data_IF_506170072753
#
_entry.id   IF_506170072753
#
_cell.length_a   1.000
_cell.length_b   1.000
_cell.length_c   1.000
_cell.angle_alpha   90.00
_cell.angle_beta   90.00
_cell.angle_gamma   90.00
#
_symmetry.space_group_name_H-M   'P 1'
#
loop_
_entity.id
_entity.type
_entity.pdbx_description
1 polymer ?
#
# COMPACT_ATOMS: atom_id res chain seq x y z
N UNK A 1 12.50 -11.79 -17.22
CA UNK A 1 10.96 -12.11 -17.88
C UNK A 1 10.03 -11.34 -17.03
N UNK A 2 9.89 -10.51 -17.30
CA UNK A 2 8.46 -9.76 -16.53
C UNK A 2 7.44 -10.18 -16.58
N UNK A 3 7.45 -10.15 -14.53
CA UNK A 3 6.29 -10.98 -14.30
C UNK A 3 5.36 -9.91 -13.88
N UNK A 4 4.21 -10.20 -14.11
CA UNK A 4 2.85 -9.46 -13.69
C UNK A 4 1.72 -10.01 -13.73
N UNK A 5 0.67 -9.80 -13.16
CA UNK A 5 -0.92 -10.28 -12.54
C UNK A 5 -1.69 -9.21 -11.92
N UNK A 6 -3.00 -10.02 -11.37
CA UNK A 6 -3.42 -9.19 -10.27
C UNK A 6 -2.85 -9.00 -8.67
N UNK A 7 -3.24 -7.68 -8.23
CA UNK A 7 -2.98 -6.94 -7.23
C UNK A 7 -4.05 -6.95 -6.16
N UNK A 8 -4.26 -7.83 -4.84
CA UNK A 8 -5.10 -8.03 -3.95
C UNK A 8 -4.54 -8.27 -2.65
N UNK A 9 -4.92 -7.14 -1.77
CA UNK A 9 -4.39 -6.82 -0.57
C UNK A 9 -5.34 -6.32 -0.06
N UNK A 10 -5.29 -6.09 1.64
CA UNK A 10 -6.33 -6.29 2.36
C UNK A 10 -5.61 -5.47 3.74
N UNK A 11 -5.46 -4.35 4.63
CA UNK A 11 -4.98 -3.76 5.16
C UNK A 11 -5.57 -3.57 6.50
N UNK A 12 -5.37 -3.50 7.75
CA UNK A 12 -5.81 -3.08 8.93
C UNK A 12 -5.17 -1.98 8.99
N UNK A 13 -6.00 -0.15 9.65
CA UNK A 13 -4.88 0.76 9.87
C UNK A 13 -5.47 1.29 11.37
N UNK A 14 -5.83 0.41 12.49
CA UNK A 14 -6.28 0.67 13.52
C UNK A 14 -5.12 1.40 14.13
N UNK A 15 -4.13 1.33 14.21
CA UNK A 15 -2.70 2.34 14.64
C UNK A 15 -2.96 3.78 14.01
N UNK A 16 -3.04 3.98 12.53
CA UNK A 16 -2.87 4.88 11.92
C UNK A 16 -3.62 6.10 12.63
N UNK A 17 -3.09 7.16 12.94
CA UNK A 17 -3.37 8.07 13.51
C UNK A 17 -3.81 9.53 12.66
N UNK A 18 -3.44 9.55 10.85
CA UNK A 18 -3.06 10.20 10.23
C UNK A 18 -1.98 11.33 10.60
N UNK A 19 -0.56 11.14 11.11
CA UNK A 19 0.47 11.74 11.43
C UNK A 19 1.47 11.24 9.97
N UNK A 20 2.25 12.11 9.89
CA UNK A 20 3.53 11.09 9.18
C UNK A 20 4.23 10.51 9.87
N UNK A 21 4.98 9.33 9.48
CA UNK A 21 5.44 7.97 9.85
C UNK A 21 4.34 6.94 10.56
N UNK A 22 2.98 7.31 10.63
CA UNK A 22 2.47 6.27 10.89
C UNK A 22 2.05 5.47 9.79
N UNK A 23 1.69 3.91 10.18
CA UNK A 23 1.65 2.80 9.37
C UNK A 23 0.36 2.56 9.39
N UNK A 24 -0.42 1.29 8.83
CA UNK A 24 -0.95 0.32 8.38
C UNK A 24 -0.41 -0.75 7.91
N UNK A 25 -0.93 -1.94 8.49
CA UNK A 25 -0.62 -3.44 8.56
C UNK A 25 -1.39 -4.26 7.59
N UNK A 26 -0.77 -4.51 6.56
CA UNK A 26 -1.14 -5.52 5.66
C UNK A 26 -1.76 -6.80 6.27
N UNK A 27 -2.76 -7.55 6.23
CA UNK A 27 -3.04 -8.54 6.80
C UNK A 27 -3.47 -10.23 5.91
N UNK A 28 -3.47 -10.08 4.72
CA UNK A 28 -3.75 -10.67 3.74
C UNK A 28 -3.20 -10.02 2.26
N UNK A 29 -2.57 -10.64 1.62
CA UNK A 29 -2.20 -10.52 0.04
C UNK A 29 -2.01 -11.92 -0.70
N UNK A 30 -2.12 -11.58 -1.78
CA UNK A 30 -2.09 -12.58 -3.22
C UNK A 30 -0.67 -12.61 -3.13
N UNK A 31 0.38 -11.45 -3.25
CA UNK A 31 1.74 -11.56 -3.64
C UNK A 31 2.31 -12.30 -1.96
N UNK A 32 3.46 -13.39 -2.62
CA UNK A 32 4.14 -13.73 -1.31
C UNK A 32 5.45 -12.83 -1.08
N UNK A 33 5.51 -11.87 -1.91
CA UNK A 33 6.36 -10.48 -1.32
C UNK A 33 6.19 -10.15 -0.83
N UNK A 34 4.52 -9.90 -0.70
CA UNK A 34 3.84 -8.84 0.31
C UNK A 34 3.21 -10.07 1.61
N UNK A 35 4.10 -10.20 2.59
CA UNK A 35 2.99 -11.39 3.69
C UNK A 35 2.41 -10.21 4.29
N UNK A 36 1.94 -11.15 5.10
CA UNK A 36 0.64 -10.44 6.55
C UNK A 36 1.93 -10.16 7.34
N UNK A 37 1.72 -8.98 8.18
CA UNK A 37 2.58 -8.20 9.13
C UNK A 37 3.46 -7.11 8.15
N UNK A 38 3.35 -7.36 6.68
CA UNK A 38 3.73 -5.94 6.36
C UNK A 38 3.38 -4.71 6.33
N UNK A 39 3.86 -4.02 6.33
CA UNK A 39 3.43 -2.15 6.86
C UNK A 39 3.77 -1.47 6.04
N UNK A 40 2.83 -0.64 5.39
CA UNK A 40 3.07 0.74 4.93
C UNK A 40 2.84 1.74 5.40
N UNK A 41 4.17 2.64 5.55
CA UNK A 41 4.09 3.56 6.47
C UNK A 41 4.47 4.81 5.56
N UNK A 42 3.33 5.69 6.18
CA UNK A 42 2.57 7.05 5.11
C UNK A 42 4.21 8.36 5.63
N UNK A 43 4.34 8.92 4.99
CA UNK A 43 5.85 9.74 4.84
C UNK A 43 5.20 11.23 5.38
N UNK A 44 3.91 11.54 5.06
CA UNK A 44 3.15 12.71 5.52
C UNK A 44 2.12 12.34 6.35
N UNK A 45 1.26 13.41 6.70
CA UNK A 45 0.18 13.47 8.01
C UNK A 45 -1.29 13.71 6.72
N UNK A 46 -2.05 13.18 7.26
CA UNK A 46 -3.31 13.17 6.44
C UNK A 46 -3.89 14.99 6.49
N UNK A 47 -4.26 15.20 4.94
CA UNK A 47 -5.12 16.98 4.98
C UNK A 47 -6.45 16.45 5.18
N UNK A 48 -7.16 17.85 5.67
CA UNK A 48 -8.43 18.03 5.61
C UNK A 48 -9.41 16.85 4.86
N UNK A 49 -9.67 15.65 5.27
CA UNK A 49 -10.76 15.00 4.12
C UNK A 49 -9.66 13.95 2.86
N UNK A 50 -8.34 14.60 2.78
CA UNK A 50 -7.70 13.96 1.80
C UNK A 50 -6.42 13.25 2.10
N UNK A 51 -5.64 12.36 1.55
CA UNK A 51 -4.67 12.12 1.84
C UNK A 51 -3.75 11.84 0.38
N UNK A 52 -2.69 12.74 0.55
CA UNK A 52 -1.96 12.35 -0.94
C UNK A 52 -0.60 12.82 -0.02
N UNK A 53 0.31 11.39 -0.41
CA UNK A 53 1.52 11.29 0.23
C UNK A 53 2.16 9.88 -0.30
N UNK A 54 3.59 10.32 -0.40
CA UNK A 54 4.36 9.20 -0.45
C UNK A 54 4.49 8.10 0.49
N UNK A 55 4.44 6.97 0.20
CA UNK A 55 4.18 5.73 1.05
C UNK A 55 5.58 4.63 0.79
N UNK A 56 5.90 4.63 1.70
CA UNK A 56 6.69 3.07 1.87
C UNK A 56 6.09 1.85 2.22
N UNK A 57 6.14 0.56 1.53
CA UNK A 57 5.93 -0.73 1.83
C UNK A 57 7.24 -1.33 2.46
N UNK A 58 7.01 -1.51 3.35
CA UNK A 58 7.78 -2.72 4.22
C UNK A 58 7.30 -4.03 4.26
N UNK A 59 8.12 -4.73 3.67
CA UNK A 59 7.96 -6.48 3.99
C UNK A 59 8.46 -7.14 4.84
N UNK A 60 9.69 -6.26 5.55
CA UNK A 60 10.23 -6.92 6.68
C UNK A 60 12.57 -7.57 5.45
N UNK A 61 13.08 -7.53 6.72
CA UNK A 61 14.07 -8.23 5.84
C UNK A 61 15.04 -7.30 4.65
N UNK A 62 14.80 -5.86 4.53
CA UNK A 62 15.41 -4.63 3.96
C UNK A 62 14.52 -5.12 2.41
N UNK A 63 13.08 -5.70 2.74
CA UNK A 63 12.59 -5.79 0.90
C UNK A 63 11.39 -4.47 1.16
N UNK A 64 11.64 -3.34 0.49
CA UNK A 64 11.02 -2.12 0.43
C UNK A 64 10.68 -1.89 -0.86
N UNK A 65 9.19 -1.35 -1.19
CA UNK A 65 8.56 -0.73 -1.82
C UNK A 65 8.38 0.87 -2.04
N UNK A 66 8.84 1.58 -2.75
CA UNK A 66 8.58 3.12 -2.92
C UNK A 66 7.14 3.18 -3.42
N UNK A 67 6.12 4.39 -3.31
CA UNK A 67 5.01 4.04 -3.73
C UNK A 67 4.36 5.64 -3.47
N UNK A 68 2.99 5.78 -4.05
CA UNK A 68 2.44 6.77 -3.62
C UNK A 68 0.81 6.93 -3.87
N UNK A 69 0.13 7.54 -2.84
CA UNK A 69 -1.30 7.03 -2.37
C UNK A 69 -1.58 8.24 -2.54
N UNK A 70 -2.89 8.39 -2.60
CA UNK A 70 -3.89 9.39 -3.24
C UNK A 70 -5.18 8.63 -2.99
N UNK A 71 -5.66 9.59 -1.23
CA UNK A 71 -7.18 9.00 -1.20
C UNK A 71 -7.76 10.07 -0.75
N UNK A 72 -9.32 9.65 -1.24
CA UNK A 72 -10.32 10.61 -0.16
C UNK A 72 -10.51 10.10 0.47
N UNK A 73 -10.65 10.85 1.67
CA UNK A 73 -10.89 9.58 3.04
C UNK A 73 -13.10 10.26 3.06
N UNK A 74 -13.14 11.37 2.49
CA UNK A 74 -14.35 11.02 2.40
C UNK A 74 -15.38 9.83 1.76
N UNK A 75 -14.71 9.97 0.81
CA UNK A 75 -15.63 8.67 -0.17
C UNK A 75 -14.74 7.61 0.41
N UNK A 76 -13.91 7.30 1.00
CA UNK A 76 -13.36 5.69 1.58
C UNK A 76 -12.93 5.47 0.20
N UNK A 77 -12.18 5.99 -0.60
CA UNK A 77 -11.59 5.36 -2.00
C UNK A 77 -10.05 6.07 -2.51
N UNK A 78 -9.89 5.92 -2.93
CA UNK A 78 -8.88 5.95 -3.77
C UNK A 78 -7.85 5.24 -4.72
N UNK A 79 -6.16 5.94 -4.92
CA UNK A 79 -5.11 5.09 -5.48
C UNK A 79 -4.18 4.65 -4.58
N UNK A 80 -3.12 3.64 -4.91
CA UNK A 80 -2.46 3.40 -4.94
C UNK A 80 -0.95 2.86 -5.39
N UNK A 81 0.06 3.88 -6.09
CA UNK A 81 1.07 3.46 -6.90
C UNK A 81 2.24 3.14 -6.52
N UNK A 82 3.04 2.19 -6.72
CA UNK A 82 4.40 1.61 -6.50
C UNK A 82 5.07 1.60 -7.70
N UNK A 83 6.55 2.00 -7.86
CA UNK A 83 7.23 2.21 -8.43
C UNK A 83 9.30 1.89 -7.76
N UNK A 84 9.43 0.99 -8.24
CA UNK A 84 10.91 0.53 -8.53
C UNK A 84 10.90 -0.15 -5.89
N UNK A 85 11.65 -0.65 -5.97
CA UNK A 85 11.64 -1.28 -4.42
C UNK A 85 13.41 -1.60 -4.64
N UNK A 86 13.53 -2.00 -3.32
CA UNK A 86 14.67 -3.00 -2.88
C UNK A 86 14.46 -4.82 -2.77
N UNK A 87 15.27 -5.65 -2.47
CA UNK A 87 15.31 -7.04 -2.39
C UNK A 87 14.56 -7.63 -3.35
N UNK A 88 13.58 -8.35 -2.50
CA UNK A 88 11.89 -8.78 -3.51
C UNK A 88 11.25 -7.42 -4.25
N UNK A 89 11.37 -6.41 -4.23
CA UNK A 89 10.95 -5.54 -5.12
C UNK A 89 11.61 -4.91 -6.11
N UNK A 90 12.57 -5.45 -6.20
CA UNK A 90 13.79 -4.58 -7.49
C UNK A 90 12.84 -4.94 -8.94
N UNK A 91 12.65 -3.75 -10.01
CA UNK A 91 11.90 -3.90 -10.49
C UNK A 91 10.20 -3.90 -10.72
N UNK A 92 9.65 -3.80 -9.14
CA UNK A 92 8.51 -3.94 -8.93
C UNK A 92 7.57 -2.41 -9.33
N UNK A 93 6.25 -2.77 -9.84
CA UNK A 93 5.76 -1.31 -10.37
C UNK A 93 4.11 -2.03 -10.17
N UNK A 94 3.23 -0.82 -9.59
CA UNK A 94 1.94 -1.79 -9.17
C UNK A 94 1.02 -0.36 -9.44
N UNK A 95 -0.06 -0.84 -9.61
CA UNK A 95 -1.46 -0.11 -9.34
C UNK A 95 -2.68 -0.44 -8.69
N UNK A 96 -3.15 -0.06 -7.88
CA UNK A 96 -4.20 -0.30 -7.20
C UNK A 96 -5.29 0.31 -6.91
N UNK A 97 -6.40 0.06 -6.91
CA UNK A 97 -7.81 0.84 -6.59
C UNK A 97 -7.87 0.81 -5.32
N UNK A 98 -7.79 1.81 -4.50
CA UNK A 98 -8.31 1.86 -2.69
C UNK A 98 -9.43 1.79 -2.23
N UNK A 99 -10.06 0.82 -1.76
CA UNK A 99 -11.23 1.12 -0.91
C UNK A 99 -11.37 0.70 0.56
N UNK A 100 -12.36 1.45 1.64
CA UNK A 100 -12.72 0.81 2.45
C UNK A 100 -14.08 0.13 2.55
N UNK A 101 -13.94 -1.07 3.59
CA UNK A 101 -15.46 -1.95 3.45
C UNK A 101 -15.58 -1.39 5.12
N UNK A 102 -17.25 -1.64 5.19
CA UNK A 102 -18.31 -1.62 6.52
C UNK A 102 -17.30 -2.17 7.54
N UNK A 103 -15.75 -2.56 7.63
CA UNK A 103 -15.62 -3.30 9.26
C UNK A 103 -14.20 -2.43 9.24
N UNK A 104 -14.16 -1.00 8.62
CA UNK A 104 -13.17 -1.00 8.68
C UNK A 104 -11.46 -0.87 8.01
N UNK A 105 -11.67 -1.93 7.20
CA UNK A 105 -10.53 -2.53 6.65
C UNK A 105 -10.34 -1.73 4.83
N UNK A 106 -9.63 -1.80 4.72
CA UNK A 106 -8.70 -1.36 3.36
C UNK A 106 -8.17 -2.33 2.19
N UNK A 107 -9.01 -2.32 1.42
CA UNK A 107 -8.56 -3.49 0.10
C UNK A 107 -7.63 -2.81 -1.13
N UNK A 108 -6.96 -3.29 -1.41
CA UNK A 108 -6.11 -2.80 -2.55
C UNK A 108 -6.75 -3.70 -3.84
N UNK A 109 -6.88 -3.46 -5.24
CA UNK A 109 -7.00 -4.27 -5.81
C UNK A 109 -6.77 -3.10 -7.33
N UNK A 110 -6.18 -4.20 -7.74
CA UNK A 110 -5.41 -3.58 -9.43
C UNK A 110 -4.53 -4.43 -9.94
N UNK A 111 -3.29 -4.28 -10.54
CA UNK A 111 -2.79 -4.88 -11.26
C UNK A 111 -0.65 -4.60 -10.73
N UNK A 112 -0.19 -5.67 -10.28
CA UNK A 112 1.64 -5.16 -10.52
C UNK A 112 2.24 -6.06 -11.69
N UNK A 113 3.57 -5.54 -11.75
CA UNK A 113 4.91 -6.10 -12.62
C UNK A 113 5.82 -6.07 -11.86
N UNK A 114 6.80 -6.98 -12.52
CA UNK A 114 8.15 -7.02 -11.95
C UNK A 114 9.02 -6.85 -13.37
N UNK A 115 10.05 -5.83 -13.84
CA UNK A 115 10.72 -5.76 -15.05
C UNK A 115 12.27 -6.55 -14.81
#
# INVERSE_FOLDING_TARGET
MARSGDLQLTKECSEYRGQAGDFCTITSSNLDEIQAGAKVIYAEAAGEGTLDTDVVLDAGSGNTAKGHVVLDLAANKGTATFSGGTGKFVGFEAHADVTADSDGLWHWSGTYSFD
#
